data_IF_441164636293
#
_entry.id   IF_441164636293
#
_cell.length_a   1.000
_cell.length_b   1.000
_cell.length_c   1.000
_cell.angle_alpha   90.00
_cell.angle_beta   90.00
_cell.angle_gamma   90.00
#
_symmetry.space_group_name_H-M   'P 1'
#
loop_
_entity.id
_entity.type
_entity.pdbx_description
1 polymer ?
#
# COMPACT_ATOMS: atom_id res chain seq x y z
N UNK A 1 15.01 -11.37 -20.96
CA UNK A 1 14.58 -9.97 -21.37
C UNK A 1 14.84 -8.70 -20.11
N UNK A 2 16.29 -8.32 -20.21
CA UNK A 2 17.06 -6.88 -18.95
C UNK A 2 15.71 -6.10 -19.12
N UNK A 3 15.25 -5.50 -18.72
CA UNK A 3 14.05 -4.37 -18.11
C UNK A 3 15.49 -3.07 -18.42
N UNK A 4 15.07 -2.31 -19.26
CA UNK A 4 16.15 -1.15 -19.71
C UNK A 4 15.47 -0.27 -18.43
N UNK A 5 16.41 0.17 -17.67
CA UNK A 5 16.59 1.52 -16.67
C UNK A 5 15.34 2.13 -16.38
N UNK A 6 15.42 2.77 -17.98
CA UNK A 6 14.36 3.97 -18.18
C UNK A 6 12.84 3.26 -18.52
N UNK A 7 12.68 2.09 -18.80
CA UNK A 7 11.20 1.51 -18.42
C UNK A 7 10.93 1.18 -17.19
N UNK A 8 11.84 0.64 -16.20
CA UNK A 8 11.98 0.10 -14.84
C UNK A 8 11.39 1.54 -14.40
N UNK A 9 12.44 2.82 -14.48
CA UNK A 9 12.16 4.17 -13.94
C UNK A 9 10.38 4.47 -14.52
N UNK A 10 10.02 4.27 -15.59
CA UNK A 10 8.69 4.64 -15.92
C UNK A 10 7.42 3.89 -15.53
N UNK A 11 7.82 3.12 -14.90
CA UNK A 11 6.95 1.63 -14.15
C UNK A 11 6.84 2.37 -12.89
N UNK A 12 7.74 2.45 -12.15
CA UNK A 12 7.79 2.71 -10.78
C UNK A 12 7.29 4.73 -10.02
N UNK A 13 7.34 5.50 -11.69
CA UNK A 13 6.91 6.46 -11.07
C UNK A 13 4.94 6.52 -11.87
N UNK A 14 5.00 6.27 -12.73
CA UNK A 14 3.46 6.01 -12.72
C UNK A 14 2.77 5.32 -11.64
N UNK A 15 3.37 4.28 -10.87
CA UNK A 15 2.50 3.16 -9.56
C UNK A 15 2.57 4.37 -8.60
N UNK A 16 4.11 4.94 -8.40
CA UNK A 16 4.02 5.94 -6.98
C UNK A 16 3.24 7.24 -7.46
N UNK A 17 3.36 8.17 -8.46
CA UNK A 17 2.39 8.87 -9.19
C UNK A 17 0.63 8.77 -8.76
N UNK A 18 0.08 7.75 -9.00
CA UNK A 18 -1.04 6.98 -8.70
C UNK A 18 -1.24 6.64 -7.32
N UNK A 19 -0.63 6.47 -6.88
CA UNK A 19 -0.04 6.32 -5.47
C UNK A 19 -0.61 8.00 -4.39
N UNK A 20 0.33 8.86 -5.30
CA UNK A 20 0.83 9.97 -4.39
C UNK A 20 -0.50 10.84 -4.83
N UNK A 21 -1.37 10.82 -6.17
CA UNK A 21 -2.51 11.47 -6.56
C UNK A 21 -4.18 10.56 -5.68
N UNK A 22 -4.26 9.61 -5.43
CA UNK A 22 -4.76 8.90 -4.30
C UNK A 22 -4.77 9.49 -2.90
N UNK A 23 -3.75 9.45 -2.51
CA UNK A 23 -3.08 10.65 -1.26
C UNK A 23 -3.57 11.63 -1.24
N UNK A 24 -3.24 12.26 -2.19
CA UNK A 24 -3.80 14.06 -2.30
C UNK A 24 -5.41 13.49 -2.60
N UNK A 25 -6.07 13.26 -2.90
CA UNK A 25 -7.61 13.31 -3.11
C UNK A 25 -8.28 12.67 -1.68
N UNK A 26 -7.47 11.49 -1.01
CA UNK A 26 -8.17 11.36 0.24
C UNK A 26 -7.70 13.25 1.56
N UNK A 27 -6.52 13.46 1.56
CA UNK A 27 -5.95 14.53 1.84
C UNK A 27 -6.63 15.67 1.66
N UNK A 28 -7.09 15.85 0.38
CA UNK A 28 -7.91 16.94 0.09
C UNK A 28 -9.66 17.01 0.55
N UNK A 29 -9.93 15.55 0.60
CA UNK A 29 -11.51 15.36 1.08
C UNK A 29 -11.07 15.48 2.95
N UNK A 30 -10.08 14.79 3.49
CA UNK A 30 -10.23 15.21 5.16
C UNK A 30 -10.57 16.38 5.17
N UNK A 31 -9.94 17.26 4.62
CA UNK A 31 -9.45 19.23 5.37
C UNK A 31 -10.44 19.93 4.13
N UNK A 32 -11.41 19.09 3.94
CA UNK A 32 -12.84 20.11 3.49
C UNK A 32 -12.63 20.80 2.43
N UNK A 33 -11.65 20.48 1.46
CA UNK A 33 -11.06 20.98 0.50
C UNK A 33 -11.75 20.36 -1.04
N UNK A 34 -12.21 19.44 -0.87
CA UNK A 34 -12.59 18.26 -1.40
C UNK A 34 -14.55 18.19 -1.67
N UNK A 35 -15.21 18.52 -2.73
CA UNK A 35 -16.63 18.39 -2.03
C UNK A 35 -17.28 17.33 -1.28
N UNK A 36 -16.45 16.53 -0.92
CA UNK A 36 -16.87 15.39 0.01
C UNK A 36 -16.13 14.85 0.90
N UNK A 37 -16.68 14.91 1.99
CA UNK A 37 -15.36 14.44 3.08
C UNK A 37 -14.71 13.22 3.42
N UNK A 38 -13.21 12.98 4.09
CA UNK A 38 -13.29 11.84 4.26
C UNK A 38 -13.63 10.82 5.11
N UNK A 39 -15.57 11.59 6.33
CA UNK A 39 -15.66 10.75 6.73
C UNK A 39 -17.11 10.18 5.60
N UNK A 40 -17.16 11.38 4.48
CA UNK A 40 -17.95 10.70 3.32
C UNK A 40 -17.86 9.70 2.36
N UNK A 41 -16.26 9.74 2.05
CA UNK A 41 -15.44 8.75 1.22
C UNK A 41 -15.42 7.45 2.06
N UNK A 42 -15.18 7.43 3.20
CA UNK A 42 -15.42 6.21 4.07
C UNK A 42 -16.73 5.67 4.09
N UNK A 43 -17.83 6.60 4.64
CA UNK A 43 -18.76 6.47 5.21
C UNK A 43 -19.79 7.57 5.20
N UNK A 44 -20.53 8.02 4.12
CA UNK A 44 -21.64 9.16 4.15
C UNK A 44 -22.64 8.83 2.02
N UNK A 45 -23.63 8.94 2.78
CA UNK A 45 -24.77 9.04 1.66
C UNK A 45 -24.72 9.90 1.30
N UNK A 46 -24.22 10.13 -0.13
CA UNK A 46 -24.40 11.14 -0.96
C UNK A 46 -25.16 9.97 -2.34
N UNK A 47 -26.72 10.13 -2.04
CA UNK A 47 -27.58 9.47 -3.25
C UNK A 47 -27.37 9.96 -4.26
N UNK A 48 -27.26 8.67 -5.06
CA UNK A 48 -27.05 9.08 -6.55
C UNK A 48 -28.21 8.68 -6.86
N UNK A 49 -29.03 8.96 -7.81
CA UNK A 49 -30.22 8.85 -8.68
C UNK A 49 -30.72 7.03 -9.59
N UNK A 50 -29.72 6.40 -8.56
CA UNK A 50 -29.71 5.03 -8.75
C UNK A 50 -29.99 4.33 -7.22
N UNK A 51 -30.87 3.91 -7.09
CA UNK A 51 -31.17 3.19 -5.69
C UNK A 51 -30.70 3.01 -4.63
N UNK A 52 -30.78 3.14 -3.16
CA UNK A 52 -30.15 3.23 -1.85
C UNK A 52 -29.22 2.00 -2.04
N UNK A 53 -29.43 0.64 -2.33
CA UNK A 53 -28.47 -0.32 -2.35
C UNK A 53 -27.02 0.06 -3.05
N UNK A 54 -27.95 0.49 -4.39
CA UNK A 54 -26.71 0.42 -5.70
C UNK A 54 -25.56 1.65 -5.14
N UNK A 55 -26.08 2.67 -4.95
CA UNK A 55 -25.47 4.06 -4.73
C UNK A 55 -24.00 3.62 -3.42
N UNK A 56 -24.95 3.12 -2.36
CA UNK A 56 -23.97 3.03 -1.64
C UNK A 56 -22.71 1.55 -1.49
N UNK A 57 -23.19 0.68 -2.22
CA UNK A 57 -22.07 0.44 -3.19
C UNK A 57 -21.14 0.54 -3.78
N UNK A 58 -21.69 1.30 -4.71
CA UNK A 58 -20.52 2.01 -5.94
C UNK A 58 -19.70 3.14 -4.79
N UNK A 59 -20.67 3.97 -4.04
CA UNK A 59 -19.61 5.15 -3.24
C UNK A 59 -18.22 4.48 -2.32
N UNK A 60 -19.22 3.46 -1.50
CA UNK A 60 -18.32 2.58 -0.68
C UNK A 60 -17.48 1.99 -1.31
N UNK A 61 -17.28 0.97 -2.91
CA UNK A 61 -16.15 0.51 -3.59
C UNK A 61 -15.12 1.70 -4.04
N UNK A 62 -15.77 2.82 -4.48
CA UNK A 62 -14.86 3.90 -4.85
C UNK A 62 -13.92 4.02 -4.11
N UNK A 63 -14.30 4.68 -2.75
CA UNK A 63 -13.52 5.15 -1.33
C UNK A 63 -12.78 4.37 -0.99
N UNK A 64 -13.32 2.65 -0.78
CA UNK A 64 -12.67 1.89 -0.83
C UNK A 64 -11.39 1.79 -1.44
N UNK A 65 -11.80 1.61 -2.36
CA UNK A 65 -10.45 1.18 -3.83
C UNK A 65 -9.42 2.66 -4.36
N UNK A 66 -9.78 3.90 -3.78
CA UNK A 66 -8.78 4.86 -3.53
C UNK A 66 -7.72 4.59 -2.74
N UNK A 67 -8.46 3.88 -0.78
CA UNK A 67 -7.52 3.88 -0.37
C UNK A 67 -6.64 2.85 -0.63
N UNK A 68 -7.21 1.53 -1.01
CA UNK A 68 -6.46 0.37 -1.35
C UNK A 68 -4.97 0.86 -3.01
N UNK A 69 -5.37 1.81 -3.66
CA UNK A 69 -4.48 2.60 -4.66
C UNK A 69 -3.21 3.50 -3.76
N UNK A 70 -3.87 3.89 -2.75
CA UNK A 70 -3.07 4.97 -2.01
C UNK A 70 -2.04 4.09 -1.40
N UNK A 71 -2.31 2.80 -0.88
CA UNK A 71 -1.69 2.87 0.55
C UNK A 71 -0.81 1.41 -0.19
N UNK A 72 -1.96 0.50 -1.20
CA UNK A 72 -0.79 -1.05 -1.83
C UNK A 72 -0.31 -0.60 -3.03
N UNK A 73 -0.69 0.31 -3.71
CA UNK A 73 -0.35 0.96 -4.69
C UNK A 73 1.19 0.55 -4.72
N UNK A 74 2.49 1.66 -4.20
CA UNK A 74 3.72 1.27 -4.12
C UNK A 74 4.51 -0.08 -3.93
N UNK A 75 3.53 -1.13 -3.35
CA UNK A 75 3.65 -2.54 -2.90
C UNK A 75 3.90 -3.79 -4.18
N UNK A 76 2.85 -3.15 -5.09
CA UNK A 76 2.76 -3.84 -5.89
C UNK A 76 3.85 -4.04 -7.15
N UNK A 77 4.43 -3.19 -6.83
CA UNK A 77 6.30 -2.70 -7.72
C UNK A 77 6.76 -3.99 -7.93
N UNK A 78 6.97 -4.67 -7.22
CA UNK A 78 7.90 -6.24 -7.29
C UNK A 78 7.12 -7.06 -8.38
N UNK A 79 5.58 -7.41 -8.30
CA UNK A 79 5.17 -7.84 -8.54
C UNK A 79 4.73 -7.58 -10.39
N UNK A 80 4.77 -6.34 -10.73
CA UNK A 80 4.91 -6.05 -11.41
C UNK A 80 6.19 -5.60 -12.44
N UNK A 81 6.94 -5.48 -11.94
CA UNK A 81 8.29 -5.79 -12.62
C UNK A 81 8.55 -7.10 -13.15
N UNK A 82 8.30 -7.98 -12.51
CA UNK A 82 8.68 -9.55 -12.51
C UNK A 82 7.62 -9.87 -13.50
N UNK A 83 6.22 -9.52 -13.53
CA UNK A 83 5.54 -9.66 -14.94
C UNK A 83 6.45 -8.99 -16.26
N UNK A 84 6.66 -8.21 -15.92
CA UNK A 84 7.28 -7.38 -17.47
C UNK A 84 8.59 -8.17 -17.81
N UNK A 85 9.62 -8.93 -16.89
CA UNK A 85 10.79 -9.21 -16.87
C UNK A 85 10.22 -10.73 -18.02
N UNK A 86 9.06 -11.50 -17.20
CA UNK A 86 8.71 -12.46 -17.55
C UNK A 86 7.73 -12.64 -18.79
N UNK A 87 7.32 -11.60 -19.17
CA UNK A 87 6.45 -11.57 -20.23
C UNK A 87 7.33 -10.73 -21.48
N UNK A 88 6.84 -11.18 -22.82
CA UNK A 88 7.51 -10.55 -23.89
C UNK A 88 6.68 -9.07 -24.07
N UNK A 89 7.27 -8.06 -24.89
CA UNK A 89 7.14 -7.02 -25.13
C UNK A 89 5.40 -6.19 -25.18
N UNK A 90 5.03 -7.09 -26.42
CA UNK A 90 3.85 -6.24 -26.71
C UNK A 90 2.40 -7.12 -26.00
N UNK A 91 2.77 -7.55 -24.94
CA UNK A 91 2.03 -8.06 -24.27
C UNK A 91 2.16 -7.60 -22.84
N UNK A 92 3.28 -6.65 -22.31
CA UNK A 92 3.19 -6.29 -21.11
C UNK A 92 2.39 -5.73 -20.89
N UNK A 93 1.60 -5.06 -21.13
CA UNK A 93 0.95 -3.95 -21.19
C UNK A 93 -0.76 -4.42 -20.50
N UNK A 94 -1.25 -5.54 -21.29
CA UNK A 94 -1.93 -6.52 -20.88
C UNK A 94 -1.81 -7.21 -19.85
N UNK A 95 -0.89 -7.82 -19.45
CA UNK A 95 -0.50 -8.59 -18.49
C UNK A 95 -0.24 -7.87 -17.25
N UNK A 96 0.17 -6.93 -17.22
CA UNK A 96 -0.03 -5.92 -15.40
C UNK A 96 -1.43 -5.22 -15.44
N UNK A 97 -2.05 -5.22 -16.81
CA UNK A 97 -3.78 -4.83 -16.67
C UNK A 97 -4.52 -6.21 -15.71
N UNK A 98 -4.22 -7.33 -16.38
CA UNK A 98 -5.06 -8.08 -15.81
C UNK A 98 -4.56 -8.05 -14.54
N UNK A 99 -2.90 -8.20 -14.22
CA UNK A 99 -3.20 -8.67 -12.67
C UNK A 99 -3.27 -7.47 -12.10
N UNK A 100 -3.40 -6.10 -12.47
CA UNK A 100 -4.15 -5.20 -11.43
C UNK A 100 -5.44 -5.40 -11.44
N UNK A 101 -6.67 -5.72 -12.28
CA UNK A 101 -7.82 -5.85 -11.86
C UNK A 101 -7.57 -7.24 -11.72
N UNK A 102 -7.02 -8.30 -11.56
CA UNK A 102 -7.23 -9.32 -10.09
C UNK A 102 -7.05 -8.96 -9.04
N UNK A 103 -6.25 -8.19 -8.71
CA UNK A 103 -5.61 -7.33 -7.28
C UNK A 103 -7.13 -6.61 -6.94
N UNK A 104 -7.45 -5.88 -8.15
CA UNK A 104 -8.69 -5.08 -7.36
C UNK A 104 -9.68 -6.12 -6.61
N UNK A 105 -10.02 -6.76 -7.80
CA UNK A 105 -11.42 -7.84 -7.72
C UNK A 105 -11.19 -8.32 -6.36
N UNK A 106 -10.06 -8.46 -6.36
CA UNK A 106 -10.00 -9.71 -4.88
C UNK A 106 -10.35 -8.58 -3.77
N UNK A 107 -10.14 -7.56 -3.75
CA UNK A 107 -10.28 -6.31 -2.29
C UNK A 107 -11.96 -5.77 -2.42
N UNK A 108 -12.65 -6.21 -3.18
CA UNK A 108 -13.69 -5.58 -3.36
C UNK A 108 -14.90 -6.12 -1.80
N UNK A 109 -14.43 -7.88 -1.96
CA UNK A 109 -15.51 -8.75 -0.69
C UNK A 109 -14.87 -8.04 0.65
N UNK A 110 -13.44 -8.03 0.93
CA UNK A 110 -12.82 -7.14 2.43
C UNK A 110 -13.57 -6.01 2.30
N UNK A 111 -13.51 -5.02 1.28
CA UNK A 111 -13.93 -3.19 1.31
C UNK A 111 -15.49 -3.83 1.98
N UNK A 112 -16.55 -3.92 0.97
CA UNK A 112 -17.48 -4.33 1.02
C UNK A 112 -17.93 -4.97 2.46
N UNK A 113 -17.29 -6.11 3.17
CA UNK A 113 -16.87 -6.63 4.53
C UNK A 113 -16.92 -5.26 5.98
N UNK A 114 -15.88 -4.99 5.42
CA UNK A 114 -15.07 -3.97 6.25
C UNK A 114 -16.04 -2.61 6.26
N UNK A 115 -16.34 -2.12 4.96
CA UNK A 115 -17.55 -0.89 5.41
C UNK A 115 -18.38 -1.57 6.19
N UNK A 116 -19.29 -2.51 5.79
CA UNK A 116 -20.60 -2.93 6.45
C UNK A 116 -20.13 -3.46 7.94
N UNK A 117 -19.29 -4.14 7.79
CA UNK A 117 -19.20 -3.67 9.77
C UNK A 117 -19.19 -3.06 10.49
N UNK A 118 -17.95 -1.71 10.02
CA UNK A 118 -17.67 -0.40 10.74
C UNK A 118 -19.19 0.15 10.58
N UNK A 119 -20.06 0.48 9.70
CA UNK A 119 -21.49 1.04 9.42
C UNK A 119 -22.26 0.33 10.80
N UNK A 120 -22.45 -1.12 10.93
CA UNK A 120 -23.15 -1.61 11.80
C UNK A 120 -22.70 -1.38 13.17
N UNK A 121 -21.25 -1.21 13.76
CA UNK A 121 -20.46 -1.24 14.84
C UNK A 121 -20.73 0.52 15.40
N UNK A 122 -20.82 1.31 14.21
CA UNK A 122 -20.87 2.57 14.73
C UNK A 122 -22.09 2.85 15.23
N UNK A 123 -23.36 2.00 14.25
CA UNK A 123 -25.18 2.60 14.50
C UNK A 123 -25.21 1.84 16.12
N UNK A 124 -24.43 0.85 15.95
CA UNK A 124 -24.52 0.27 17.32
C UNK A 124 -24.29 0.18 18.78
N UNK A 125 -22.72 1.01 18.62
CA UNK A 125 -21.93 1.13 19.78
C UNK A 125 -21.21 3.04 19.78
N UNK A 126 -22.58 3.69 19.76
CA UNK A 126 -22.14 5.24 19.25
C UNK A 126 -21.23 5.46 20.72
N UNK A 127 -20.57 6.36 20.02
CA UNK A 127 -19.35 7.12 21.57
C UNK A 127 -18.56 6.05 22.02
N UNK A 128 -18.13 4.35 21.69
CA UNK A 128 -17.74 3.60 22.22
C UNK A 128 -16.03 3.59 21.49
N UNK A 129 -15.33 3.14 22.34
CA UNK A 129 -13.87 2.62 22.15
C UNK A 129 -13.85 1.44 22.07
N UNK A 130 -14.74 0.52 22.71
CA UNK A 130 -14.53 -0.98 23.23
C UNK A 130 -14.21 -1.63 21.79
N UNK A 131 -15.04 -1.43 20.54
CA UNK A 131 -14.75 -2.39 19.67
C UNK A 131 -13.67 -1.69 18.22
N UNK A 132 -12.85 -0.58 18.87
CA UNK A 132 -11.67 -0.20 18.38
C UNK A 132 -10.31 -1.07 19.49
N UNK A 133 -10.52 -0.63 20.16
CA UNK A 133 -9.16 -1.48 21.75
C UNK A 133 -9.67 -2.76 21.06
N UNK A 134 -10.45 -3.57 21.10
CA UNK A 134 -10.80 -5.29 20.70
C UNK A 134 -9.48 -5.32 19.42
N UNK A 135 -10.26 -4.80 18.35
CA UNK A 135 -9.27 -4.59 17.12
C UNK A 135 -8.42 -4.58 16.80
N UNK A 136 -7.78 -3.52 17.81
CA UNK A 136 -6.51 -2.87 18.42
C UNK A 136 -5.56 -4.37 18.71
N UNK A 137 -6.12 -5.02 19.57
CA UNK A 137 -5.53 -5.60 20.53
C UNK A 137 -5.83 -7.07 19.63
N UNK A 138 -6.77 -7.73 19.18
CA UNK A 138 -6.05 -8.63 17.48
C UNK A 138 -5.17 -8.35 16.81
N UNK A 139 -5.34 -6.89 16.20
CA UNK A 139 -3.98 -6.60 15.18
C UNK A 139 -2.90 -6.73 15.61
N UNK A 140 -2.56 -5.97 17.69
CA UNK A 140 -1.49 -6.45 17.82
C UNK A 140 -0.70 -8.23 17.84
N UNK A 141 -2.08 -9.05 18.24
CA UNK A 141 -1.72 -10.55 18.34
C UNK A 141 -1.59 -10.93 16.86
N UNK A 142 -2.14 -10.37 15.91
CA UNK A 142 -1.90 -11.00 14.36
C UNK A 142 -0.46 -10.18 13.98
N UNK A 143 -0.34 -9.20 14.49
CA UNK A 143 0.91 -8.70 13.91
C UNK A 143 2.48 -9.78 14.54
N UNK A 144 2.54 -9.97 15.60
CA UNK A 144 3.57 -10.89 15.87
C UNK A 144 3.54 -12.56 15.65
N UNK A 145 2.38 -13.05 14.74
CA UNK A 145 1.81 -14.11 14.29
C UNK A 145 2.83 -14.74 13.59
N UNK A 146 2.80 -16.22 13.09
CA UNK A 146 3.68 -16.85 12.37
C UNK A 146 2.70 -16.95 11.34
N UNK A 147 1.03 -16.93 11.58
CA UNK A 147 0.71 -16.76 10.08
C UNK A 147 0.90 -15.77 9.49
N UNK A 148 0.76 -14.20 9.83
CA UNK A 148 0.85 -12.77 9.24
C UNK A 148 2.47 -13.42 8.39
N UNK A 149 2.99 -13.94 9.06
CA UNK A 149 4.75 -14.08 8.10
C UNK A 149 4.85 -15.28 6.75
N UNK A 150 3.81 -16.11 7.38
CA UNK A 150 3.09 -16.96 5.85
C UNK A 150 2.82 -16.22 4.70
N UNK A 151 1.87 -15.63 4.93
CA UNK A 151 1.54 -14.41 4.33
C UNK A 151 2.25 -12.96 3.85
N UNK A 152 3.00 -12.89 4.45
CA UNK A 152 3.93 -12.31 3.63
C UNK A 152 5.04 -12.54 3.32
N UNK A 153 5.95 -13.87 3.25
CA UNK A 153 5.95 -14.60 2.61
C UNK A 153 5.54 -15.09 1.26
N UNK A 154 4.97 -15.51 1.84
CA UNK A 154 3.31 -15.63 0.30
C UNK A 154 3.43 -14.21 -0.96
N UNK A 155 3.31 -13.43 -0.53
CA UNK A 155 3.43 -12.20 -1.06
C UNK A 155 4.66 -11.69 -1.90
N UNK A 156 5.50 -12.01 -1.37
CA UNK A 156 7.15 -12.16 -2.25
C UNK A 156 7.59 -13.24 -3.39
N UNK A 157 6.15 -14.50 -2.96
CA UNK A 157 6.37 -15.72 -4.13
C UNK A 157 5.95 -15.13 -5.51
N UNK A 158 7.18 -15.22 -6.18
CA UNK A 158 7.04 -15.00 -7.66
C UNK A 158 6.60 -16.33 -8.46
N UNK A 159 5.62 -16.53 -9.18
CA UNK A 159 5.12 -17.57 -9.89
C UNK A 159 5.43 -17.59 -10.89
N UNK A 160 6.02 -18.41 -12.03
CA UNK A 160 6.36 -18.06 -13.35
C UNK A 160 5.03 -17.82 -14.34
N UNK A 161 4.76 -17.30 -15.35
CA UNK A 161 4.19 -17.07 -15.99
C UNK A 161 3.90 -17.90 -17.41
N UNK A 162 2.81 -18.50 -17.66
CA UNK A 162 2.87 -19.16 -19.27
C UNK A 162 2.69 -17.97 -20.67
N UNK A 163 4.09 -18.47 -21.12
CA UNK A 163 4.49 -17.62 -22.12
C UNK A 163 3.58 -17.00 -23.16
N UNK A 164 2.69 -17.97 -23.42
CA UNK A 164 1.62 -17.05 -24.51
C UNK A 164 0.47 -17.55 -24.42
N UNK A 165 -0.67 -17.16 -25.22
CA UNK A 165 -2.21 -16.93 -25.66
C UNK A 165 -2.64 -17.11 -24.15
N UNK A 166 -4.12 -17.82 -23.88
CA UNK A 166 -5.27 -17.34 -23.26
C UNK A 166 -4.99 -17.64 -21.68
N UNK A 167 -3.56 -18.61 -21.97
CA UNK A 167 -2.88 -19.03 -20.94
C UNK A 167 -2.45 -18.13 -20.20
N UNK A 168 -1.58 -17.31 -20.87
CA UNK A 168 -0.64 -16.31 -20.26
C UNK A 168 -1.40 -15.45 -19.69
N UNK A 169 -2.51 -14.73 -19.99
CA UNK A 169 -3.43 -13.84 -19.52
C UNK A 169 -4.70 -14.35 -18.15
N UNK A 170 -4.95 -15.56 -18.29
CA UNK A 170 -5.48 -16.40 -17.19
C UNK A 170 -4.52 -16.53 -15.90
N UNK A 171 -3.05 -16.91 -16.18
CA UNK A 171 -2.03 -16.58 -15.35
C UNK A 171 -1.76 -15.13 -14.92
N UNK A 172 -2.01 -14.17 -15.54
CA UNK A 172 -1.63 -12.48 -14.90
C UNK A 172 -2.60 -12.35 -14.12
N UNK A 173 -3.95 -12.59 -14.62
CA UNK A 173 -5.23 -12.76 -13.58
C UNK A 173 -5.16 -13.26 -11.93
N UNK A 174 -4.80 -14.27 -12.12
CA UNK A 174 -5.35 -15.44 -11.22
C UNK A 174 -4.14 -15.08 -10.25
N UNK A 175 -2.56 -14.71 -10.90
CA UNK A 175 -1.49 -14.43 -10.07
C UNK A 175 -1.66 -12.76 -9.65
N UNK A 176 -2.59 -12.02 -9.92
CA UNK A 176 -3.02 -10.51 -9.05
C UNK A 176 -4.26 -11.35 -8.26
N UNK A 177 -4.73 -11.98 -8.31
CA UNK A 177 -6.11 -12.65 -7.35
C UNK A 177 -5.14 -13.54 -5.97
N UNK A 178 -4.60 -13.95 -6.24
CA UNK A 178 -3.57 -14.58 -5.44
C UNK A 178 -3.07 -13.90 -4.39
N UNK A 179 -2.06 -12.47 -5.14
CA UNK A 179 -1.32 -11.50 -4.42
C UNK A 179 -2.13 -10.61 -3.33
N UNK A 180 -3.62 -10.41 -4.16
CA UNK A 180 -4.97 -9.78 -3.21
C UNK A 180 -5.11 -10.44 -2.12
N UNK A 181 -5.20 -11.87 -2.53
CA UNK A 181 -5.93 -12.97 -0.80
C UNK A 181 -4.39 -12.71 -0.10
N UNK A 182 -3.50 -12.83 -0.49
CA UNK A 182 -2.17 -12.61 0.53
C UNK A 182 -1.50 -11.35 1.30
N UNK A 183 -1.82 -10.05 0.24
CA UNK A 183 -1.94 -8.96 0.80
C UNK A 183 -2.92 -8.81 2.18
N UNK A 184 -4.16 -9.02 1.49
CA UNK A 184 -5.02 -9.26 2.70
C UNK A 184 -5.12 -9.80 3.88
N UNK A 185 -4.67 -11.07 3.82
CA UNK A 185 -4.11 -11.83 4.99
C UNK A 185 -3.04 -11.21 5.78
N UNK A 186 -2.13 -10.26 5.10
CA UNK A 186 -1.29 -9.75 5.94
C UNK A 186 -1.61 -8.21 6.92
N UNK A 187 -2.42 -7.83 6.23
CA UNK A 187 -3.07 -6.41 6.55
C UNK A 187 -4.69 -6.14 7.28
N UNK A 188 -5.35 -7.11 6.62
CA UNK A 188 -6.88 -6.88 7.61
C UNK A 188 -7.14 -6.93 8.64
N UNK A 189 -6.15 -7.49 10.13
CA UNK A 189 -6.34 -7.09 11.38
C UNK A 189 -6.29 -5.62 11.55
N UNK A 190 -5.56 -4.64 10.82
CA UNK A 190 -4.49 -3.57 11.05
C UNK A 190 -5.89 -2.38 10.73
N UNK A 191 -6.27 -3.45 8.94
CA UNK A 191 -7.52 -2.40 8.75
C UNK A 191 -9.09 -2.47 9.54
N UNK A 192 -8.82 -3.73 10.01
CA UNK A 192 -10.34 -3.58 10.78
C UNK A 192 -10.25 -2.26 11.64
N UNK A 193 -8.95 -2.52 12.81
CA UNK A 193 -8.61 -1.72 13.88
C UNK A 193 -9.08 -0.29 13.51
N UNK A 194 -8.25 0.24 12.11
CA UNK A 194 -8.10 1.63 11.57
C UNK A 194 -9.90 1.80 11.32
N UNK A 195 -10.32 1.02 10.99
CA UNK A 195 -11.72 0.74 10.51
C UNK A 195 -12.97 1.33 11.31
N UNK A 196 -12.82 0.97 12.67
CA UNK A 196 -13.69 0.83 13.99
C UNK A 196 -13.15 1.23 15.00
N UNK A 197 -11.91 2.41 14.60
CA UNK A 197 -11.47 3.35 15.32
C UNK A 197 -12.57 4.99 15.13
N UNK A 198 -12.73 5.25 16.43
CA UNK A 198 -13.38 6.61 16.34
C UNK A 198 -12.31 8.18 16.13
N UNK A 199 -12.97 8.74 15.08
CA UNK A 199 -11.49 9.71 14.97
C UNK A 199 -10.52 9.34 14.74
N UNK A 200 -9.55 10.30 14.20
CA UNK A 200 -8.18 10.09 13.61
C UNK A 200 -7.62 8.76 12.13
N UNK A 201 -8.92 8.57 11.51
CA UNK A 201 -8.91 7.49 10.44
C UNK A 201 -7.90 7.49 9.78
N UNK A 202 -7.37 9.50 9.25
CA UNK A 202 -6.38 9.67 8.56
C UNK A 202 -5.04 8.84 8.96
N UNK A 203 -5.18 9.39 10.26
CA UNK A 203 -3.32 9.12 11.21
C UNK A 203 -3.41 7.70 10.99
N UNK A 204 -4.62 6.83 11.81
CA UNK A 204 -4.47 5.78 11.75
C UNK A 204 -4.01 4.67 10.42
N UNK A 205 -4.80 5.33 8.86
CA UNK A 205 -4.24 5.37 7.38
C UNK A 205 -2.24 5.26 7.42
N UNK A 206 -1.92 6.45 7.39
CA UNK A 206 -0.69 6.28 7.59
C UNK A 206 0.17 5.61 8.68
N UNK A 207 -0.23 5.46 9.77
CA UNK A 207 0.42 4.67 10.49
C UNK A 207 0.26 2.89 9.82
N UNK A 208 -0.82 2.67 9.45
CA UNK A 208 -1.12 1.31 8.95
C UNK A 208 -0.32 1.68 7.66
N UNK A 209 -0.36 2.37 6.31
CA UNK A 209 0.78 1.95 5.21
C UNK A 209 1.96 2.09 5.76
N UNK A 210 2.94 3.12 6.48
CA UNK A 210 3.48 2.55 6.93
C UNK A 210 4.77 1.57 7.61
N UNK A 211 3.26 0.52 8.39
CA UNK A 211 3.65 -0.29 9.12
C UNK A 211 3.88 -1.58 8.05
N UNK A 212 3.07 -1.66 7.01
CA UNK A 212 2.67 -2.74 6.12
C UNK A 212 4.02 -2.22 5.20
N UNK A 213 3.71 -1.39 4.98
CA UNK A 213 5.38 -0.73 3.90
C UNK A 213 6.18 -1.42 4.15
N UNK A 214 6.88 -1.01 5.46
CA UNK A 214 8.14 -1.36 6.31
C UNK A 214 8.34 -3.15 6.54
N UNK A 215 7.32 -3.30 6.64
CA UNK A 215 7.35 -4.96 6.89
C UNK A 215 7.39 -5.94 5.36
N UNK A 216 7.19 -5.41 4.13
CA UNK A 216 7.31 -5.46 2.89
C UNK A 216 8.47 -5.33 2.38
N UNK A 217 9.23 -4.59 3.32
CA UNK A 217 10.34 -4.22 2.94
C UNK A 217 11.16 -5.47 3.65
N UNK A 218 11.01 -5.95 4.80
CA UNK A 218 11.99 -7.22 5.55
C UNK A 218 11.80 -8.51 4.43
N UNK A 219 12.71 -9.06 4.31
CA UNK A 219 12.81 -9.96 3.36
C UNK A 219 12.30 -11.52 4.21
N UNK A 220 11.97 -12.82 3.05
CA UNK A 220 11.25 -13.72 3.44
C UNK A 220 11.85 -14.43 4.67
N UNK A 221 11.36 -14.98 5.75
CA UNK A 221 11.66 -15.26 7.05
C UNK A 221 11.02 -16.33 7.57
N UNK A 222 11.20 -17.57 7.84
CA UNK A 222 10.78 -18.40 8.96
C UNK A 222 9.77 -18.38 9.85
N UNK A 223 8.40 -18.32 9.52
CA UNK A 223 6.93 -18.33 10.23
C UNK A 223 7.67 -18.14 12.13
N UNK A 224 7.71 -17.37 12.63
CA UNK A 224 7.53 -17.44 14.27
C UNK A 224 7.14 -16.23 14.61
N UNK A 225 6.75 -16.56 16.12
CA UNK A 225 6.24 -15.25 17.13
C UNK A 225 7.39 -14.08 17.67
N UNK A 226 7.63 -13.50 16.91
CA UNK A 226 8.32 -11.92 17.06
C UNK A 226 7.60 -10.78 16.22
N UNK A 227 7.85 -9.75 16.75
CA UNK A 227 7.42 -8.31 16.84
C UNK A 227 8.98 -8.14 15.45
N UNK A 228 8.22 -7.10 13.95
CA UNK A 228 8.90 -7.35 12.68
C UNK A 228 8.66 -5.91 12.30
N UNK A 229 8.67 -5.84 11.28
CA UNK A 229 8.97 -4.65 10.16
C UNK A 229 9.99 -3.52 10.75
N UNK A 230 10.78 -3.61 11.98
CA UNK A 230 11.39 -2.59 12.15
C UNK A 230 13.43 -2.72 11.65
N UNK A 231 13.42 -4.07 11.35
CA UNK A 231 14.70 -3.86 11.05
C UNK A 231 15.26 -4.11 9.93
N UNK A 232 14.87 -3.86 8.96
CA UNK A 232 15.25 -3.26 7.50
C UNK A 232 14.95 -1.95 7.19
N UNK A 233 13.96 -1.42 7.88
CA UNK A 233 13.44 0.32 7.34
C UNK A 233 14.79 0.50 8.33
N UNK A 234 15.08 0.39 9.80
CA UNK A 234 15.81 0.87 10.55
C UNK A 234 17.11 0.84 10.19
N UNK A 235 17.75 -0.23 9.34
CA UNK A 235 19.24 0.10 8.67
C UNK A 235 18.82 0.85 7.67
N UNK A 236 17.83 0.60 6.65
CA UNK A 236 17.90 1.52 5.72
C UNK A 236 17.86 3.13 6.21
N UNK A 237 16.88 3.77 7.12
CA UNK A 237 16.95 4.69 7.44
C UNK A 237 18.30 5.13 8.35
N UNK A 238 19.01 4.27 9.16
CA UNK A 238 20.66 4.61 9.36
C UNK A 238 21.72 4.72 7.81
N UNK A 239 21.43 3.90 7.23
CA UNK A 239 21.71 4.29 6.03
C UNK A 239 21.99 5.50 4.68
N UNK A 240 20.16 5.42 5.18
CA UNK A 240 20.55 7.49 4.52
C UNK A 240 20.39 8.36 5.45
N UNK A 241 20.76 8.52 6.40
CA UNK A 241 21.41 9.58 7.41
C UNK A 241 22.85 9.26 7.50
N UNK A 242 23.55 8.43 7.38
CA UNK A 242 25.14 8.39 7.17
C UNK A 242 25.62 8.90 5.63
N UNK A 243 24.85 8.85 4.63
CA UNK A 243 25.27 9.22 3.47
C UNK A 243 24.58 10.73 3.16
N UNK A 244 23.59 11.23 4.00
CA UNK A 244 22.91 12.71 4.28
C UNK A 244 24.30 13.51 4.58
N UNK A 245 24.67 12.59 6.10
CA UNK A 245 25.85 13.16 6.75
C UNK A 245 27.31 13.07 5.90
N UNK A 246 27.57 12.26 5.01
CA UNK A 246 28.61 12.02 4.71
C UNK A 246 29.04 13.32 3.33
N UNK A 247 27.49 13.31 2.56
CA UNK A 247 27.60 14.37 1.65
C UNK A 247 27.61 16.02 2.45
N UNK A 248 26.76 16.23 3.50
CA UNK A 248 27.16 17.37 4.37
C UNK A 248 28.68 18.01 3.88
N UNK A 249 29.04 16.59 5.26
CA UNK A 249 30.68 17.13 5.25
C UNK A 249 31.18 16.80 4.06
N UNK A 250 31.49 16.15 2.90
CA UNK A 250 31.76 16.43 1.18
C UNK A 250 31.74 18.09 0.95
N UNK A 251 30.30 18.47 1.31
CA UNK A 251 30.46 20.00 0.56
C UNK A 251 30.70 21.10 1.61
N UNK A 252 30.85 20.94 2.96
CA UNK A 252 31.72 21.58 4.53
C UNK A 252 33.23 21.76 4.05
N UNK A 253 33.63 20.22 3.38
CA UNK A 253 35.36 20.24 3.10
C UNK A 253 35.53 20.79 1.85
N UNK A 254 34.62 20.58 0.89
CA UNK A 254 35.47 21.69 -0.64
C UNK A 254 34.51 22.72 -0.65
N UNK A 255 33.80 23.15 0.90
CA UNK A 255 33.76 24.60 0.89
C UNK A 255 34.62 25.79 1.49
N UNK A 256 35.77 25.12 2.47
CA UNK A 256 36.48 25.18 3.20
C UNK A 256 38.03 25.20 2.00
N UNK A 257 38.30 23.98 1.49
CA UNK A 257 39.25 24.47 0.59
C UNK A 257 39.30 25.42 -0.61
N UNK A 258 37.98 25.96 -1.19
CA UNK A 258 37.63 27.26 -2.14
C UNK A 258 37.84 28.06 -0.89
N UNK A 259 37.47 28.91 0.21
CA UNK A 259 38.01 29.62 0.91
C UNK A 259 39.52 29.31 1.01
N UNK A 260 40.60 28.77 1.61
CA UNK A 260 41.64 28.77 1.55
C UNK A 260 42.36 29.32 0.72
N UNK A 261 41.60 28.36 -0.80
CA UNK A 261 42.48 28.91 -1.82
C UNK A 261 42.25 30.38 -2.61
N UNK A 262 41.07 31.06 -1.85
CA UNK A 262 41.10 32.23 -2.25
C UNK A 262 41.70 33.22 -1.47
N UNK A 263 41.96 32.57 0.14
CA UNK A 263 43.08 33.48 0.88
C UNK A 263 44.59 33.51 0.68
N UNK A 264 45.01 32.29 -0.19
CA UNK A 264 46.42 31.88 -0.62
C UNK A 264 46.87 32.30 -2.10
N UNK A 265 45.82 33.62 -2.09
CA UNK A 265 45.88 33.96 -4.04
C UNK A 265 45.96 35.53 -3.33
N UNK A 266 46.83 36.03 -2.64
CA UNK A 266 46.84 37.61 -2.58
C UNK A 266 48.54 37.77 -1.89
#
# INVERSE_FOLDING_TARGET
>A
MILNRRELARVRFGVLGASAAAWIAIGASSLGLGHEGLEDALCSSTQPVIGPAAGWILSTSRGWLLMIVAMMGPMTLPAIVHIRVSTFANRRWRAVALFVLGFMVAWVIPGLAMTALGTAVRDATANSYVPAALAAFFACVWQVSPFKQRCLNRCHAHRPLSPFGRKADVDALRLGLRHGWWCIGTCWALMLAMVLLPGWQLAAMVAVSALAFCERLDPPTAPAWRLRGARTAGLWLRREIAHARLRMLRQTGHSAERQARKHELV
#
